data_IF_606902543059
#
_entry.id   IF_606902543059
#
_cell.length_a   1.000
_cell.length_b   1.000
_cell.length_c   1.000
_cell.angle_alpha   90.00
_cell.angle_beta   90.00
_cell.angle_gamma   90.00
#
_symmetry.space_group_name_H-M   'P 1'
#
loop_
_entity.id
_entity.type
_entity.pdbx_description
1 polymer ?
#
# COMPACT_ATOMS: atom_id res chain seq x y z
N UNK A 1 -52.15 15.53 -37.66
CA UNK A 1 -52.57 15.95 -36.00
C UNK A 1 -51.97 14.85 -35.64
N UNK A 2 -50.65 15.14 -34.65
CA UNK A 2 -50.07 14.20 -33.86
C UNK A 2 -50.28 13.27 -33.00
N UNK A 3 -50.60 12.45 -33.04
CA UNK A 3 -50.83 11.22 -31.87
C UNK A 3 -49.57 11.33 -30.72
N UNK A 4 -49.58 12.21 -29.81
CA UNK A 4 -48.37 12.26 -28.46
C UNK A 4 -48.23 10.15 -27.66
N UNK A 5 -46.90 9.93 -27.97
CA UNK A 5 -46.71 8.69 -27.02
C UNK A 5 -46.93 8.62 -25.42
N UNK A 6 -47.72 8.36 -25.23
CA UNK A 6 -47.60 8.17 -23.10
C UNK A 6 -46.99 6.83 -23.38
N UNK A 7 -45.32 6.66 -22.94
CA UNK A 7 -45.05 5.59 -22.22
C UNK A 7 -44.30 6.27 -21.18
N UNK A 8 -44.99 6.07 -19.70
CA UNK A 8 -44.32 6.70 -18.48
C UNK A 8 -43.63 4.74 -18.32
N UNK A 9 -42.14 5.19 -18.55
CA UNK A 9 -41.44 4.24 -17.77
C UNK A 9 -40.86 4.61 -16.51
N UNK A 10 -41.14 4.28 -15.27
CA UNK A 10 -40.83 4.87 -13.54
C UNK A 10 -39.93 3.86 -14.04
N UNK A 11 -38.51 4.01 -14.09
CA UNK A 11 -37.06 3.54 -13.86
C UNK A 11 -37.03 4.05 -12.18
N UNK A 12 -37.51 2.87 -11.51
CA UNK A 12 -37.12 3.05 -9.97
C UNK A 12 -35.38 2.54 -9.48
N UNK A 13 -34.61 3.46 -9.79
CA UNK A 13 -33.10 3.40 -9.83
C UNK A 13 -33.02 2.79 -7.80
N UNK A 14 -33.01 1.91 -7.41
CA UNK A 14 -32.56 1.65 -6.35
C UNK A 14 -30.99 1.81 -5.90
N UNK A 15 -30.72 2.93 -5.90
CA UNK A 15 -29.21 3.23 -5.39
C UNK A 15 -28.83 2.18 -4.13
N UNK A 16 -28.57 0.69 -4.36
CA UNK A 16 -27.88 -0.25 -3.67
C UNK A 16 -26.57 0.92 -3.36
N UNK A 17 -26.20 0.83 -2.60
CA UNK A 17 -24.65 1.56 -2.17
C UNK A 17 -24.24 -0.05 -2.09
N UNK A 18 -23.63 -0.27 -2.61
CA UNK A 18 -22.91 -1.29 -2.91
C UNK A 18 -21.61 -0.95 -2.44
N UNK A 19 -21.06 -1.23 -1.19
CA UNK A 19 -19.58 -0.93 -0.60
C UNK A 19 -18.46 -1.73 -1.98
N UNK A 20 -18.27 -0.75 -2.57
CA UNK A 20 -17.34 -0.55 -3.60
C UNK A 20 -16.18 -1.37 -2.62
N UNK A 21 -15.91 -2.52 -2.69
CA UNK A 21 -14.99 -2.99 -2.67
C UNK A 21 -13.54 -2.62 -3.05
N UNK A 22 -12.61 -2.50 -1.92
CA UNK A 22 -11.45 -2.16 -2.60
C UNK A 22 -10.89 -2.71 -3.67
N UNK A 23 -10.11 -1.57 -4.75
CA UNK A 23 -9.33 -2.54 -5.70
C UNK A 23 -7.85 -2.96 -5.40
N UNK A 24 -8.04 -3.99 -6.07
CA UNK A 24 -6.36 -4.71 -6.24
C UNK A 24 -5.34 -4.22 -6.98
N UNK A 25 -4.34 -3.90 -6.40
CA UNK A 25 -3.48 -3.11 -8.00
C UNK A 25 -2.37 -3.87 -7.85
N UNK A 26 -1.92 -3.92 -9.15
CA UNK A 26 -0.40 -5.10 -9.18
C UNK A 26 0.28 -4.02 -10.13
N UNK A 27 1.28 -3.79 -9.60
CA UNK A 27 2.71 -2.62 -10.38
C UNK A 27 3.85 -3.09 -10.32
N UNK A 28 5.08 -2.59 -11.12
CA UNK A 28 6.40 -3.24 -10.67
C UNK A 28 7.39 -2.03 -10.86
N UNK A 29 8.73 -2.12 -10.22
CA UNK A 29 9.33 -1.14 -10.40
C UNK A 29 10.50 -2.44 -11.31
N UNK A 30 11.15 -1.70 -12.25
CA UNK A 30 12.00 -2.25 -13.29
C UNK A 30 13.14 -1.56 -13.60
N UNK A 31 14.42 -2.10 -13.48
CA UNK A 31 15.76 -1.21 -12.88
C UNK A 31 16.18 -2.23 -13.83
N UNK A 32 17.37 -1.26 -14.99
CA UNK A 32 18.05 -1.73 -16.23
C UNK A 32 17.25 -2.80 -17.39
N UNK A 33 15.64 -2.61 -17.72
CA UNK A 33 14.40 -3.31 -17.74
C UNK A 33 14.82 -4.81 -17.72
N UNK A 34 14.84 -4.99 -16.50
CA UNK A 34 14.22 -6.44 -15.79
C UNK A 34 13.53 -5.68 -14.45
N UNK A 35 12.17 -6.89 -14.58
CA UNK A 35 11.56 -6.82 -13.12
C UNK A 35 12.59 -6.96 -11.71
N UNK A 36 12.52 -6.00 -11.12
CA UNK A 36 13.53 -5.97 -9.63
C UNK A 36 12.48 -6.22 -8.46
N UNK A 37 11.03 -5.69 -8.88
CA UNK A 37 9.99 -6.01 -7.89
C UNK A 37 8.52 -5.61 -8.25
N UNK A 38 8.19 -6.88 -8.00
CA UNK A 38 6.43 -6.78 -8.05
C UNK A 38 5.72 -6.78 -7.24
N UNK A 39 4.73 -6.02 -6.76
CA UNK A 39 4.00 -5.75 -5.79
C UNK A 39 2.20 -5.79 -5.97
N UNK A 40 1.58 -6.13 -4.97
CA UNK A 40 -0.12 -6.04 -5.16
C UNK A 40 -0.57 -5.37 -3.74
N UNK A 41 -1.14 -4.40 -3.88
CA UNK A 41 -1.86 -3.80 -2.70
C UNK A 41 -3.31 -3.22 -2.91
N UNK A 42 -4.07 -3.43 -2.01
CA UNK A 42 -5.58 -2.62 -2.02
C UNK A 42 -5.46 -1.01 -2.22
N UNK A 43 -6.52 -0.38 -2.75
CA UNK A 43 -6.13 0.76 -3.07
C UNK A 43 -6.88 1.87 -2.24
N UNK A 44 -7.65 1.04 -1.19
CA UNK A 44 -8.39 1.68 -0.10
C UNK A 44 -8.00 0.87 0.96
N UNK A 45 -8.91 1.94 1.74
CA UNK A 45 -9.11 1.07 3.31
C UNK A 45 -10.31 1.94 3.90
N UNK A 46 -10.82 1.41 4.96
CA UNK A 46 -11.72 1.90 5.24
C UNK A 46 -11.67 1.66 6.95
N UNK A 47 -11.62 3.30 7.72
CA UNK A 47 -11.20 3.51 9.22
C UNK A 47 -12.45 2.75 9.99
N UNK A 48 -11.96 1.59 10.71
CA UNK A 48 -12.63 1.12 12.14
C UNK A 48 -12.77 2.49 12.81
N UNK A 49 -13.95 2.87 13.45
CA UNK A 49 -14.09 3.83 14.75
C UNK A 49 -13.19 3.54 16.12
N UNK A 50 -13.36 2.66 16.48
CA UNK A 50 -12.40 1.71 17.43
C UNK A 50 -10.91 1.12 17.45
N UNK A 51 -10.69 0.99 15.98
CA UNK A 51 -9.94 0.26 15.64
C UNK A 51 -8.49 0.67 15.00
N UNK A 52 -7.60 -0.40 14.33
CA UNK A 52 -6.87 -0.36 13.60
C UNK A 52 -6.87 -1.28 12.15
N UNK A 53 -7.18 -0.68 11.06
CA UNK A 53 -7.24 -1.86 9.87
C UNK A 53 -5.37 -2.02 9.49
N UNK A 54 -5.59 -3.30 8.26
CA UNK A 54 -4.17 -3.76 8.56
C UNK A 54 -4.21 -4.08 6.59
N UNK A 55 -3.78 -3.29 6.29
CA UNK A 55 -3.49 -3.00 4.60
C UNK A 55 -1.99 -3.91 4.17
N UNK A 56 -2.66 -5.22 3.33
CA UNK A 56 -1.17 -5.82 3.51
C UNK A 56 -1.10 -5.58 1.95
N UNK A 57 1.16 -5.63 1.88
CA UNK A 57 1.20 -5.58 0.30
C UNK A 57 1.91 -7.11 0.21
N UNK A 58 1.42 -7.70 -1.28
CA UNK A 58 2.13 -8.31 -1.76
C UNK A 58 3.39 -8.30 -2.45
N UNK A 59 4.80 -9.03 -2.37
CA UNK A 59 5.55 -8.97 -2.86
C UNK A 59 6.72 -9.53 -3.46
N UNK A 60 6.99 -9.63 -4.72
CA UNK A 60 8.39 -10.36 -4.91
C UNK A 60 9.28 -9.84 -5.19
N UNK A 61 10.60 -10.00 -4.91
CA UNK A 61 11.57 -9.21 -4.95
C UNK A 61 12.81 -9.81 -5.44
N UNK A 62 13.47 -9.58 -6.94
CA UNK A 62 14.33 -10.24 -7.65
C UNK A 62 15.35 -10.89 -7.05
N UNK A 63 15.98 -11.93 -6.90
CA UNK A 63 17.26 -13.04 -6.12
C UNK A 63 18.16 -12.06 -5.80
N UNK A 64 18.76 -11.10 -6.95
CA UNK A 64 19.92 -10.32 -7.34
C UNK A 64 19.98 -9.40 -6.47
N UNK A 65 18.72 -8.88 -5.68
CA UNK A 65 18.73 -7.82 -4.35
C UNK A 65 18.80 -8.60 -3.40
N UNK A 66 19.49 -8.10 -2.51
CA UNK A 66 19.56 -8.42 -1.37
C UNK A 66 20.15 -7.85 -0.17
N UNK A 67 19.77 -7.93 0.73
CA UNK A 67 20.30 -6.77 2.05
C UNK A 67 21.58 -7.28 2.27
N UNK A 68 22.77 -6.23 2.54
CA UNK A 68 22.66 -5.27 2.65
C UNK A 68 22.73 -4.40 1.81
N UNK A 69 22.77 -4.71 0.42
CA UNK A 69 22.78 -4.21 -0.84
C UNK A 69 21.62 -3.13 -1.03
N UNK A 70 21.02 -4.09 -0.31
CA UNK A 70 19.56 -3.01 -1.50
C UNK A 70 18.31 -3.69 -0.41
N UNK A 71 17.36 -2.85 -0.47
CA UNK A 71 15.97 -2.67 0.25
C UNK A 71 14.65 -1.94 -0.61
N UNK A 72 13.49 -2.30 -0.63
CA UNK A 72 12.60 -1.71 -0.59
C UNK A 72 12.08 -1.08 -0.15
N UNK A 73 11.10 -0.39 -0.18
CA UNK A 73 10.37 1.34 1.11
C UNK A 73 9.09 1.04 -0.06
N UNK A 74 8.25 0.89 0.57
CA UNK A 74 7.02 0.86 0.44
C UNK A 74 6.15 2.22 1.40
N UNK A 75 5.81 3.03 0.49
CA UNK A 75 5.36 4.96 1.01
C UNK A 75 4.07 5.40 1.02
N UNK A 76 3.44 6.19 2.14
CA UNK A 76 2.18 6.28 1.49
C UNK A 76 2.25 7.66 1.94
N UNK A 77 1.66 8.92 1.21
CA UNK A 77 1.86 9.95 1.29
C UNK A 77 0.39 10.79 1.22
N UNK A 78 0.01 11.91 1.97
CA UNK A 78 -1.11 12.75 1.77
C UNK A 78 -0.55 14.13 2.11
N UNK A 79 -0.59 15.11 1.12
CA UNK A 79 -0.18 16.27 1.18
C UNK A 79 -0.91 17.26 1.86
N UNK A 80 -2.42 16.49 1.37
CA UNK A 80 -3.36 17.43 2.32
C UNK A 80 -3.66 17.40 3.65
N UNK A 81 -3.65 16.30 4.19
CA UNK A 81 -3.28 15.74 5.62
C UNK A 81 -2.03 16.16 6.40
N UNK A 82 -1.34 16.58 5.60
CA UNK A 82 0.45 16.27 5.74
C UNK A 82 0.88 15.00 7.05
N UNK A 83 0.33 14.01 6.47
CA UNK A 83 0.56 12.45 7.26
C UNK A 83 1.55 11.73 5.89
N UNK A 84 2.41 11.08 6.44
CA UNK A 84 3.18 9.59 5.82
C UNK A 84 3.46 8.70 6.65
N UNK A 85 3.47 7.67 5.97
CA UNK A 85 4.15 6.63 6.55
C UNK A 85 4.72 5.44 5.75
N UNK A 86 5.72 4.62 5.89
CA UNK A 86 6.76 4.20 5.13
C UNK A 86 7.21 2.90 6.00
N UNK A 87 7.22 1.70 5.27
CA UNK A 87 7.88 0.49 5.57
C UNK A 87 8.55 0.08 4.47
N UNK A 88 9.79 -0.97 5.53
CA UNK A 88 10.89 -1.46 4.77
C UNK A 88 10.98 -2.75 4.57
N UNK A 89 11.15 -3.08 3.74
CA UNK A 89 11.55 -5.12 3.32
C UNK A 89 13.00 -5.02 2.82
N UNK A 90 13.87 -5.63 4.02
CA UNK A 90 14.65 -5.60 3.86
C UNK A 90 15.70 -7.36 3.28
N UNK A 91 15.18 -7.61 2.26
CA UNK A 91 15.01 -9.38 1.40
C UNK A 91 16.44 -9.69 1.89
N UNK A 92 16.32 -10.89 2.38
CA UNK A 92 17.35 -11.98 2.51
C UNK A 92 18.69 -11.82 1.71
N UNK A 93 19.73 -12.14 2.50
CA UNK A 93 21.28 -12.16 2.26
C UNK A 93 21.67 -12.71 1.08
N UNK A 94 21.18 -13.91 0.88
CA UNK A 94 21.41 -14.94 -0.44
C UNK A 94 22.19 -16.14 0.53
N UNK A 95 22.66 -15.90 1.59
CA UNK A 95 23.63 -16.69 2.38
C UNK A 95 22.75 -17.55 3.78
N UNK A 96 21.59 -18.66 3.72
CA UNK A 96 21.45 -19.50 4.49
C UNK A 96 20.53 -18.50 5.05
N UNK A 97 19.85 -18.45 6.69
CA UNK A 97 18.66 -17.57 7.11
C UNK A 97 19.18 -15.89 7.70
N UNK A 98 20.01 -15.49 7.14
CA UNK A 98 20.50 -13.71 7.63
C UNK A 98 19.62 -12.97 6.82
N UNK A 99 19.13 -11.82 6.66
CA UNK A 99 18.41 -11.09 6.09
C UNK A 99 16.67 -11.13 6.91
N UNK A 100 16.57 -9.92 7.07
CA UNK A 100 15.26 -9.43 7.67
C UNK A 100 13.82 -9.98 7.65
N UNK A 101 13.60 -9.83 5.74
CA UNK A 101 12.48 -10.31 5.03
C UNK A 101 12.75 -11.52 4.41
N UNK A 102 12.03 -12.33 3.80
CA UNK A 102 11.71 -13.05 2.56
C UNK A 102 11.69 -12.70 1.26
N UNK A 103 12.36 -12.97 -0.04
CA UNK A 103 12.03 -12.11 -1.27
C UNK A 103 10.88 -12.11 -1.73
N UNK A 104 9.60 -13.04 -1.43
CA UNK A 104 8.33 -13.49 -1.20
C UNK A 104 7.76 -13.21 -0.46
N UNK A 105 6.86 -12.14 -0.13
CA UNK A 105 6.72 -12.09 1.33
C UNK A 105 5.14 -11.47 0.90
N UNK A 106 4.41 -11.13 2.29
CA UNK A 106 3.51 -9.70 2.62
C UNK A 106 4.32 -8.73 3.12
N UNK A 107 4.22 -7.56 3.61
CA UNK A 107 4.21 -6.62 4.52
C UNK A 107 2.96 -5.85 4.98
N UNK A 108 2.88 -5.68 6.19
CA UNK A 108 1.78 -4.64 6.69
C UNK A 108 1.59 -3.23 6.61
N UNK A 109 0.97 -2.79 6.31
CA UNK A 109 0.57 -1.21 6.71
C UNK A 109 -0.79 -0.91 7.54
N UNK A 110 -0.39 0.00 8.45
CA UNK A 110 -1.56 0.05 9.58
C UNK A 110 -1.95 0.94 9.16
N UNK A 111 -3.41 1.25 9.74
CA UNK A 111 -4.18 2.55 9.52
C UNK A 111 -4.76 2.85 10.69
N UNK A 112 -4.70 3.71 11.68
CA UNK A 112 -5.64 3.79 12.39
C UNK A 112 -6.85 4.67 12.52
N UNK A 113 -8.15 4.81 13.00
CA UNK A 113 -8.71 6.02 13.05
C UNK A 113 -8.81 6.84 14.17
N UNK A 114 -7.99 6.40 15.42
CA UNK A 114 -7.35 7.02 16.21
C UNK A 114 -5.80 6.73 16.43
N UNK A 115 -5.55 7.85 17.04
CA UNK A 115 -3.70 6.98 18.01
C UNK A 115 -3.99 6.29 18.76
N UNK A 116 -3.28 5.10 18.82
CA UNK A 116 -3.12 3.81 19.51
C UNK A 116 -1.76 3.23 20.10
N UNK A 117 -1.92 3.67 21.48
CA UNK A 117 -0.78 3.42 22.25
C UNK A 117 -0.59 1.64 22.49
N UNK A 118 0.61 0.86 22.56
CA UNK A 118 0.81 -0.67 22.69
C UNK A 118 1.92 -0.83 22.89
N UNK A 119 2.52 -1.52 23.37
CA UNK A 119 3.51 -2.24 24.11
C UNK A 119 4.12 -3.40 22.66
N UNK A 120 5.33 -3.05 22.49
CA UNK A 120 5.71 -4.08 21.82
C UNK A 120 6.45 -5.06 22.35
N UNK A 121 6.98 -6.26 21.34
CA UNK A 121 7.80 -7.04 21.79
C UNK A 121 8.94 -7.45 22.74
N UNK A 122 9.59 -5.61 22.76
CA UNK A 122 10.11 -5.34 23.28
C UNK A 122 10.28 -4.75 25.04
N UNK A 123 9.08 -4.66 24.81
CA UNK A 123 8.73 -3.99 26.10
C UNK A 123 8.05 -2.58 26.38
N UNK A 124 8.59 -1.70 24.91
CA UNK A 124 8.35 -0.32 25.09
C UNK A 124 7.27 0.07 24.47
N UNK A 125 6.66 1.36 24.90
CA UNK A 125 5.27 1.96 24.78
C UNK A 125 5.53 2.27 23.39
N UNK A 126 5.06 2.41 22.55
CA UNK A 126 4.75 2.29 20.73
C UNK A 126 3.67 2.63 20.69
N UNK A 127 3.47 4.42 19.50
CA UNK A 127 2.13 5.28 19.27
C UNK A 127 2.27 4.64 18.00
N UNK A 128 1.13 4.31 17.37
CA UNK A 128 0.73 4.05 16.20
C UNK A 128 -0.43 5.15 15.73
N UNK A 129 -0.18 6.29 14.96
CA UNK A 129 -1.02 7.74 14.68
C UNK A 129 -2.08 7.19 13.95
N UNK A 130 -3.11 8.13 13.91
CA UNK A 130 -4.19 8.01 13.55
C UNK A 130 -3.72 8.46 12.16
N UNK A 131 -5.06 8.18 11.09
CA UNK A 131 -5.04 8.37 9.70
C UNK A 131 -5.73 9.48 9.75
N UNK A 132 -6.11 10.46 8.85
CA UNK A 132 -7.13 11.26 8.41
C UNK A 132 -7.63 10.68 7.02
N UNK A 133 -9.36 10.65 6.73
CA UNK A 133 -9.58 10.58 5.22
C UNK A 133 -9.53 11.00 4.67
N UNK A 134 -9.19 10.71 3.37
CA UNK A 134 -8.58 11.52 2.20
C UNK A 134 -8.39 10.69 1.13
N UNK A 135 -7.40 11.09 0.89
CA UNK A 135 -6.48 10.47 -0.72
C UNK A 135 -5.26 10.68 -0.16
N UNK A 136 -4.41 9.64 -0.66
CA UNK A 136 -2.73 9.62 -0.40
C UNK A 136 -2.40 8.75 -1.84
N UNK A 137 -0.93 9.02 -1.88
CA UNK A 137 -0.05 8.69 -3.20
C UNK A 137 0.38 7.69 -2.23
N UNK A 138 0.27 6.24 -2.78
CA UNK A 138 1.15 5.25 -2.63
C UNK A 138 2.48 4.85 -3.89
N UNK A 139 3.81 4.75 -2.93
CA UNK A 139 4.97 4.53 -4.32
C UNK A 139 5.19 3.54 -3.61
N UNK A 140 6.26 2.86 -4.35
CA UNK A 140 6.96 1.40 -4.19
C UNK A 140 8.52 2.21 -4.45
N UNK A 141 9.79 1.76 -3.62
CA UNK A 141 11.21 2.73 -4.17
C UNK A 141 11.86 1.75 -3.79
N UNK A 142 12.35 0.83 -4.79
CA UNK A 142 13.91 -0.28 -4.77
C UNK A 142 15.00 0.68 -4.39
N UNK A 143 15.87 0.85 -3.69
CA UNK A 143 16.87 1.43 -3.53
C UNK A 143 18.26 0.27 -3.14
N UNK A 144 19.07 0.55 -3.82
CA UNK A 144 20.17 -0.35 -4.11
C UNK A 144 21.50 0.74 -4.13
N UNK A 145 22.39 -0.14 -2.64
CA UNK A 145 23.19 0.80 -2.08
C UNK A 145 24.96 0.35 -2.71
N UNK A 146 24.82 -0.94 -2.74
CA UNK A 146 26.36 -1.09 -3.41
C UNK A 146 25.86 -2.20 -4.72
N UNK A 147 26.54 -2.05 -6.24
CA UNK A 147 28.23 -0.96 -5.99
C UNK A 147 28.13 0.37 -6.00
N UNK A 148 26.53 1.09 -6.63
CA UNK A 148 26.64 2.24 -6.56
C UNK A 148 25.08 2.80 -6.37
N UNK A 149 24.72 3.67 -5.02
CA UNK A 149 23.62 4.39 -4.98
C UNK A 149 22.40 4.60 -5.91
N UNK A 150 21.90 3.87 -5.84
CA UNK A 150 20.63 4.31 -7.03
C UNK A 150 19.15 4.20 -6.27
N UNK A 151 18.23 4.63 -6.10
CA UNK A 151 16.67 4.74 -6.29
C UNK A 151 16.10 4.68 -7.25
N UNK A 152 14.79 3.44 -7.12
CA UNK A 152 13.96 3.29 -9.12
C UNK A 152 12.49 3.27 -8.02
N UNK A 153 11.52 4.43 -8.18
CA UNK A 153 10.28 4.83 -8.04
C UNK A 153 8.91 3.84 -8.56
N UNK A 154 7.83 3.20 -8.48
CA UNK A 154 6.81 2.73 -9.23
C UNK A 154 6.47 3.86 -9.72
N UNK A 155 5.09 3.41 -10.31
CA UNK A 155 4.27 4.45 -10.42
C UNK A 155 3.42 4.74 -9.49
N UNK A 156 2.98 6.37 -9.33
CA UNK A 156 2.01 6.42 -7.90
C UNK A 156 0.66 5.84 -8.42
N UNK A 157 0.34 5.68 -7.06
CA UNK A 157 -1.04 4.54 -6.91
C UNK A 157 -1.82 5.69 -6.25
N UNK A 158 -3.05 6.21 -6.68
CA UNK A 158 -3.67 6.76 -5.33
C UNK A 158 -4.37 5.74 -4.80
N UNK A 159 -4.18 6.04 -3.28
CA UNK A 159 -5.00 5.03 -2.52
C UNK A 159 -6.15 6.13 -1.96
N UNK A 160 -7.17 5.38 -1.34
CA UNK A 160 -8.17 6.43 -0.38
C UNK A 160 -8.12 5.87 1.25
N UNK A 161 -8.36 6.69 1.74
CA UNK A 161 -8.29 6.25 3.09
C UNK A 161 -10.16 7.16 3.61
N UNK A 162 -10.72 5.77 4.20
CA UNK A 162 -12.35 6.12 4.16
C UNK A 162 -12.63 6.14 5.36
#
# INVERSE_FOLDING_TARGET
>A
MKMKIVALALIIFTYGNTSAQAATITDKVTVNNKVALTYTVENSVTLSPAGCEEVYIQYTIDKSYFFPNSYVMFGLYSAQNNEAQSIYVKPGTGKGNQGDDAWVGKKEMIFCGKTKSYVNDYGDKVVAPAFSKGTYTFTARLTILKPKLSTTQSKKITFTVK
#
